data_IF_485818007498
#
_entry.id   IF_485818007498
#
_cell.length_a   1.000
_cell.length_b   1.000
_cell.length_c   1.000
_cell.angle_alpha   90.00
_cell.angle_beta   90.00
_cell.angle_gamma   90.00
#
_symmetry.space_group_name_H-M   'P 1'
#
loop_
_entity.id
_entity.type
_entity.pdbx_description
1 polymer ?
#
# COMPACT_ATOMS: atom_id res chain seq x y z
N UNK A 1 6.99 16.18 17.61
CA UNK A 1 8.55 16.16 17.83
C UNK A 1 8.52 16.23 19.57
N UNK A 2 7.82 16.72 20.29
CA UNK A 2 7.80 17.00 21.63
C UNK A 2 7.91 15.76 22.95
N UNK A 3 7.40 14.40 22.05
CA UNK A 3 7.12 13.05 22.89
C UNK A 3 8.31 12.71 22.66
N UNK A 4 9.03 13.02 21.57
CA UNK A 4 10.87 12.08 21.42
C UNK A 4 11.42 12.80 22.05
N UNK A 5 11.76 14.21 21.99
CA UNK A 5 12.74 14.72 23.57
C UNK A 5 12.30 14.27 24.68
N UNK A 6 10.98 14.48 25.21
CA UNK A 6 10.77 13.89 26.63
C UNK A 6 10.84 12.17 27.29
N UNK A 7 11.28 11.54 25.78
CA UNK A 7 11.39 10.03 26.13
C UNK A 7 12.83 9.88 25.23
N UNK A 8 13.46 10.63 25.02
CA UNK A 8 15.31 10.33 24.69
C UNK A 8 15.91 9.53 25.99
N UNK A 9 16.69 7.96 25.39
CA UNK A 9 17.46 7.60 26.71
C UNK A 9 18.39 9.04 26.67
N UNK A 10 18.67 8.69 28.40
CA UNK A 10 19.65 9.38 28.79
C UNK A 10 20.68 8.55 29.18
N UNK A 11 22.05 8.82 29.08
CA UNK A 11 23.33 8.39 29.38
C UNK A 11 23.53 7.20 28.49
N UNK A 12 23.33 7.55 27.20
CA UNK A 12 24.06 6.60 26.51
C UNK A 12 25.48 6.82 25.70
N UNK A 13 26.06 5.51 26.06
CA UNK A 13 27.56 5.50 25.29
C UNK A 13 27.00 6.01 24.07
N UNK A 14 26.38 5.13 23.13
CA UNK A 14 26.46 5.64 21.38
C UNK A 14 25.46 5.53 21.30
N UNK A 15 24.77 6.96 20.10
CA UNK A 15 23.89 6.99 19.93
C UNK A 15 24.04 7.12 18.26
N UNK A 16 23.46 6.11 17.55
CA UNK A 16 23.10 5.77 16.02
C UNK A 16 21.94 6.88 15.42
N UNK A 17 22.69 7.72 14.48
CA UNK A 17 21.13 8.41 14.06
C UNK A 17 21.25 7.96 12.93
N UNK A 18 20.14 8.10 11.81
CA UNK A 18 20.21 8.21 10.72
C UNK A 18 19.88 9.56 10.04
N UNK A 19 20.68 10.02 9.09
CA UNK A 19 21.15 11.30 9.28
C UNK A 19 20.71 11.97 7.28
N UNK A 20 19.95 10.47 6.46
CA UNK A 20 19.68 10.72 5.11
C UNK A 20 19.30 12.16 4.56
N UNK A 21 18.38 12.63 5.36
CA UNK A 21 17.39 13.91 5.69
C UNK A 21 17.90 15.02 6.04
N UNK A 22 18.81 15.47 6.86
CA UNK A 22 19.15 16.33 7.24
C UNK A 22 19.86 17.48 6.74
N UNK A 23 20.20 17.41 5.64
CA UNK A 23 20.69 17.98 4.84
C UNK A 23 19.54 18.12 3.73
N UNK A 24 18.27 17.64 3.73
CA UNK A 24 17.55 17.64 2.49
C UNK A 24 16.34 18.86 3.50
N UNK A 25 17.09 20.01 3.57
CA UNK A 25 15.78 21.50 3.72
C UNK A 25 14.48 21.37 3.00
N UNK A 26 13.62 21.60 3.93
CA UNK A 26 12.56 22.17 3.56
C UNK A 26 11.29 22.17 3.12
N UNK A 27 11.33 21.12 2.22
CA UNK A 27 10.10 20.66 1.08
C UNK A 27 9.43 19.50 1.22
N UNK A 28 10.01 18.57 2.25
CA UNK A 28 9.20 17.28 1.95
C UNK A 28 7.89 17.26 2.09
N UNK A 29 6.95 17.00 0.83
CA UNK A 29 5.31 17.17 0.59
C UNK A 29 4.82 16.12 1.95
N UNK A 30 4.16 16.95 2.22
CA UNK A 30 3.33 16.30 3.26
C UNK A 30 2.51 15.14 3.12
N UNK A 31 2.02 14.34 3.71
CA UNK A 31 1.08 13.05 3.09
C UNK A 31 -0.19 13.64 2.40
N UNK A 32 -0.31 14.50 3.24
CA UNK A 32 -1.53 14.91 2.58
C UNK A 32 -1.88 15.87 1.03
N UNK A 33 -0.15 16.53 0.66
CA UNK A 33 0.06 16.59 -0.65
C UNK A 33 0.39 15.41 -1.80
N UNK A 34 0.92 14.46 -1.15
CA UNK A 34 0.93 12.99 -1.46
C UNK A 34 -0.59 12.71 -1.93
N UNK A 35 -1.46 12.40 -1.00
CA UNK A 35 -2.71 12.07 -1.00
C UNK A 35 -3.42 12.79 -2.41
N UNK A 36 -3.21 14.45 -2.89
CA UNK A 36 -3.80 15.40 -3.25
C UNK A 36 -3.66 14.70 -5.08
N UNK A 37 -1.80 14.62 -4.91
CA UNK A 37 -0.83 14.33 -6.43
C UNK A 37 -1.63 13.09 -6.60
N UNK A 38 -2.43 11.91 -5.81
CA UNK A 38 -2.48 10.59 -6.02
C UNK A 38 -3.87 10.82 -6.65
N UNK A 39 -4.80 11.75 -6.06
CA UNK A 39 -5.77 11.98 -6.86
C UNK A 39 -6.14 12.84 -8.36
N UNK A 40 -4.87 13.91 -8.28
CA UNK A 40 -4.50 14.25 -9.24
C UNK A 40 -4.30 13.50 -10.26
N UNK A 41 -3.13 12.38 -10.09
CA UNK A 41 -2.92 11.59 -11.22
C UNK A 41 -4.05 10.28 -11.44
N UNK A 42 -4.88 9.98 -10.91
CA UNK A 42 -6.36 9.43 -11.24
C UNK A 42 -7.26 9.97 -11.53
N UNK A 43 -7.41 11.31 -11.35
CA UNK A 43 -8.24 12.17 -12.42
C UNK A 43 -7.84 12.50 -13.81
N UNK A 44 -6.40 12.41 -14.15
CA UNK A 44 -5.77 12.54 -15.50
C UNK A 44 -6.16 11.11 -16.31
N UNK A 45 -6.14 10.10 -15.40
CA UNK A 45 -6.73 9.12 -16.86
C UNK A 45 -7.33 8.04 -15.76
N UNK A 46 -8.83 8.91 -15.66
CA UNK A 46 -9.71 8.34 -14.98
C UNK A 46 -9.92 6.46 -15.48
N UNK A 47 -9.86 6.40 -16.92
CA UNK A 47 -10.15 5.07 -17.33
C UNK A 47 -8.70 3.93 -17.06
N UNK A 48 -7.76 4.58 -16.77
CA UNK A 48 -7.03 3.62 -16.54
C UNK A 48 -6.88 3.09 -15.32
N UNK A 49 -6.08 1.84 -14.88
CA UNK A 49 -5.46 0.95 -14.06
C UNK A 49 -4.29 1.80 -13.51
N UNK A 50 -4.68 1.90 -12.12
CA UNK A 50 -3.31 2.51 -11.60
C UNK A 50 -3.00 2.13 -10.84
N UNK A 51 -1.15 1.42 -10.96
CA UNK A 51 0.07 0.67 -10.45
C UNK A 51 0.56 1.91 -9.69
N UNK A 52 0.79 1.59 -8.05
CA UNK A 52 1.32 2.43 -7.53
C UNK A 52 2.72 1.48 -7.00
N UNK A 53 3.66 2.04 -7.04
CA UNK A 53 4.81 1.58 -6.14
C UNK A 53 5.28 2.29 -5.35
N UNK A 54 4.99 1.67 -4.03
CA UNK A 54 5.60 1.91 -2.59
C UNK A 54 6.00 1.04 -1.51
N UNK A 55 6.48 1.23 -0.69
CA UNK A 55 6.86 0.61 0.66
C UNK A 55 5.88 -0.39 1.35
N UNK A 56 5.15 -1.74 1.47
CA UNK A 56 4.27 -2.06 1.82
C UNK A 56 4.84 -1.45 3.65
N UNK A 57 5.56 -1.19 4.51
CA UNK A 57 6.05 -0.58 5.37
C UNK A 57 6.09 0.88 6.07
N UNK A 58 5.27 1.65 4.67
CA UNK A 58 5.25 2.95 4.70
C UNK A 58 3.42 2.99 4.68
N UNK A 59 3.22 3.05 6.12
CA UNK A 59 2.01 3.01 6.30
C UNK A 59 1.11 4.46 6.34
N UNK A 60 1.80 5.28 6.37
CA UNK A 60 1.40 6.60 6.03
C UNK A 60 1.00 6.89 4.78
N UNK A 61 2.35 6.86 3.58
CA UNK A 61 1.67 6.41 2.53
C UNK A 61 0.44 5.36 1.85
N UNK A 62 0.38 4.24 2.33
CA UNK A 62 -0.42 3.51 2.21
C UNK A 62 -1.94 4.17 2.75
N UNK A 63 -1.89 4.63 3.30
CA UNK A 63 -3.22 5.54 4.46
C UNK A 63 -3.25 6.47 3.77
N UNK A 64 -2.79 7.27 2.79
CA UNK A 64 -2.81 8.33 1.87
C UNK A 64 -3.58 7.90 0.58
N UNK A 65 -2.71 7.01 0.23
CA UNK A 65 -3.26 6.68 -1.16
C UNK A 65 -4.58 5.89 -1.11
N UNK A 66 -4.95 5.04 0.14
CA UNK A 66 -6.61 4.78 0.34
C UNK A 66 -7.09 6.00 0.21
N UNK A 67 -7.03 7.15 0.78
CA UNK A 67 -7.96 7.80 0.90
C UNK A 67 -8.00 8.76 -0.26
N UNK A 68 -6.85 9.24 -0.89
CA UNK A 68 -7.39 8.95 -2.51
C UNK A 68 -8.02 8.16 -3.36
N UNK A 69 -7.41 7.39 -3.13
CA UNK A 69 -8.27 5.79 -3.80
C UNK A 69 -10.24 6.15 -3.32
N UNK A 70 -10.70 6.75 -2.18
CA UNK A 70 -12.18 6.83 -1.74
C UNK A 70 -12.66 7.86 -2.48
N UNK A 71 -11.43 8.79 -2.55
CA UNK A 71 -12.45 10.60 -3.15
C UNK A 71 -12.50 10.12 -4.65
N UNK A 72 -11.85 8.94 -5.43
CA UNK A 72 -11.62 8.63 -6.30
C UNK A 72 -12.92 7.81 -7.02
N UNK A 73 -13.57 7.29 -5.96
CA UNK A 73 -14.68 6.42 -5.62
C UNK A 73 -13.70 5.15 -6.61
N UNK A 74 -12.35 4.81 -6.61
CA UNK A 74 -11.48 3.73 -6.74
C UNK A 74 -11.25 2.73 -5.42
N UNK A 75 -11.11 1.59 -6.00
CA UNK A 75 -11.06 0.45 -4.57
C UNK A 75 -9.24 0.03 -4.88
N UNK A 76 -8.37 0.24 -3.53
CA UNK A 76 -7.29 -0.07 -3.10
C UNK A 76 -7.15 -1.25 -3.34
N UNK A 77 -5.81 -2.10 -4.11
CA UNK A 77 -6.26 -3.37 -4.55
C UNK A 77 -4.38 -3.83 -3.55
N UNK A 78 -4.16 -4.77 -2.35
CA UNK A 78 -2.75 -4.81 -2.14
C UNK A 78 -2.73 -6.24 -1.68
N UNK A 79 -1.29 -6.64 -1.71
CA UNK A 79 -0.94 -8.27 -1.79
C UNK A 79 -1.29 -8.57 -0.15
N UNK A 80 -1.05 -10.09 0.03
CA UNK A 80 -1.36 -10.63 1.09
C UNK A 80 -0.27 -10.10 2.17
N UNK A 81 0.99 -9.55 1.95
CA UNK A 81 2.37 -9.37 3.04
C UNK A 81 1.59 -7.65 3.77
N UNK A 82 1.49 -6.86 2.84
CA UNK A 82 0.68 -5.52 2.93
C UNK A 82 -0.50 -5.49 3.79
N UNK A 83 -1.37 -6.14 3.42
CA UNK A 83 -2.77 -6.65 3.93
C UNK A 83 -2.47 -7.17 5.53
N UNK A 84 -1.46 -7.78 5.86
CA UNK A 84 -1.21 -8.39 7.17
C UNK A 84 -0.38 -7.59 8.11
N UNK A 85 0.30 -6.93 7.28
CA UNK A 85 1.17 -5.31 8.15
C UNK A 85 0.18 -4.54 8.52
N UNK A 86 -0.77 -4.07 7.63
CA UNK A 86 -1.97 -3.32 8.03
C UNK A 86 -2.92 -3.82 9.27
N UNK A 87 -2.87 -5.01 9.16
CA UNK A 87 -3.38 -5.60 10.72
C UNK A 87 -3.16 -5.77 11.64
N UNK A 88 -1.14 -6.01 11.44
CA UNK A 88 -0.80 -5.98 12.60
C UNK A 88 -1.00 -4.61 13.65
N UNK A 89 -0.53 -3.50 12.62
CA UNK A 89 -0.31 -1.90 12.94
C UNK A 89 -1.86 -1.66 13.57
N UNK A 90 -3.16 -1.61 12.79
CA UNK A 90 -4.41 -1.69 13.16
C UNK A 90 -4.76 -2.03 14.71
N UNK A 91 -4.16 -2.94 15.42
CA UNK A 91 -4.06 -3.72 16.52
C UNK A 91 -3.19 -2.19 17.91
N UNK A 92 -2.70 -1.60 17.46
CA UNK A 92 -1.97 -0.12 17.95
C UNK A 92 -2.66 1.11 17.49
N UNK A 93 -3.23 1.08 16.33
CA UNK A 93 -4.03 2.10 15.89
C UNK A 93 -5.21 1.47 15.55
N UNK A 94 -6.63 1.52 15.64
CA UNK A 94 -8.11 1.24 14.58
C UNK A 94 -8.05 2.36 13.95
N UNK A 95 -7.86 3.36 13.91
CA UNK A 95 -8.00 4.43 12.40
C UNK A 95 -7.28 3.82 11.27
N UNK A 96 -6.20 3.04 11.43
CA UNK A 96 -5.19 2.31 10.46
C UNK A 96 -6.25 1.77 9.50
N UNK A 97 -6.78 2.19 7.98
CA UNK A 97 -7.70 0.81 7.29
C UNK A 97 -7.16 -0.43 7.00
N UNK A 98 -8.00 -1.83 7.24
CA UNK A 98 -7.78 -2.88 6.61
C UNK A 98 -8.34 -3.48 5.44
N UNK A 99 -8.03 -4.62 5.16
CA UNK A 99 -9.11 -5.00 4.16
C UNK A 99 -10.62 -5.71 5.13
N UNK A 100 -10.53 -5.73 6.25
CA UNK A 100 -11.77 -6.41 6.93
C UNK A 100 -12.18 -5.23 7.14
N UNK A 101 -11.97 -3.96 7.26
CA UNK A 101 -12.41 -3.04 8.28
C UNK A 101 -13.20 -1.57 6.62
N UNK A 102 -12.23 -1.87 5.89
CA UNK A 102 -12.14 -0.92 4.62
C UNK A 102 -13.10 -1.42 3.69
N UNK A 103 -14.32 -1.34 2.96
CA UNK A 103 -15.12 -1.94 2.13
C UNK A 103 -13.89 -1.55 0.23
N UNK A 104 -13.67 -0.89 0.42
CA UNK A 104 -12.97 -0.14 -0.58
C UNK A 104 -10.99 -0.73 -0.52
N UNK A 105 -10.83 -1.36 0.26
CA UNK A 105 -10.04 -1.91 0.63
C UNK A 105 -9.73 -3.45 -0.34
N UNK A 106 -9.02 -4.08 -0.81
CA UNK A 106 -9.43 -5.83 -1.19
C UNK A 106 -7.82 -6.07 -1.80
N UNK A 107 -7.78 -7.52 -1.54
CA UNK A 107 -6.71 -8.21 -1.57
C UNK A 107 -6.25 -8.83 -3.00
N UNK A 108 -5.49 -8.71 -3.79
CA UNK A 108 -4.72 -9.54 -5.11
C UNK A 108 -3.88 -10.80 -4.06
N UNK A 109 -3.94 -11.53 -5.13
CA UNK A 109 -3.15 -12.75 -4.24
C UNK A 109 -1.50 -13.25 -5.24
N UNK A 110 -0.88 -12.95 -5.28
CA UNK A 110 0.08 -13.49 -6.18
C UNK A 110 0.84 -15.26 -6.07
N UNK A 111 0.53 -15.74 -6.85
CA UNK A 111 0.53 -17.45 -7.21
C UNK A 111 2.06 -17.30 -6.25
N UNK A 112 2.83 -17.35 -6.65
CA UNK A 112 4.15 -17.20 -5.93
C UNK A 112 4.19 -17.12 -4.34
N UNK A 113 3.69 -15.94 -4.10
CA UNK A 113 3.11 -15.79 -2.80
C UNK A 113 2.60 -16.40 -2.00
N UNK A 114 1.64 -17.12 -2.51
CA UNK A 114 0.64 -18.02 -2.01
C UNK A 114 1.05 -19.65 -2.06
N UNK A 115 1.99 -20.07 -2.86
CA UNK A 115 2.13 -21.33 -3.33
C UNK A 115 3.44 -21.25 -1.50
N UNK A 116 4.21 -20.44 -1.74
CA UNK A 116 5.40 -20.20 -0.26
C UNK A 116 4.90 -20.26 0.71
N UNK A 117 3.73 -19.43 1.03
CA UNK A 117 2.60 -19.64 2.23
C UNK A 117 2.21 -21.40 2.39
N UNK A 118 1.87 -21.76 1.53
CA UNK A 118 0.64 -23.06 1.50
C UNK A 118 2.11 -24.15 1.93
N UNK A 119 3.84 -23.94 1.16
CA UNK A 119 4.77 -25.10 1.20
C UNK A 119 5.21 -24.54 2.67
N UNK A 120 5.16 -23.87 3.31
CA UNK A 120 5.23 -23.40 4.96
C UNK A 120 4.47 -23.49 6.28
N UNK A 121 3.52 -24.35 5.73
CA UNK A 121 1.97 -24.17 6.54
C UNK A 121 2.27 -23.00 7.43
N UNK A 122 1.85 -21.77 6.24
CA UNK A 122 1.23 -20.20 6.51
C UNK A 122 0.14 -19.85 6.31
N UNK A 123 -0.82 -20.68 5.55
CA UNK A 123 -2.28 -20.18 4.89
C UNK A 123 -2.57 -19.39 6.01
N UNK A 124 -2.42 -19.76 7.12
CA UNK A 124 -3.45 -18.81 7.95
C UNK A 124 -3.56 -16.94 7.93
N UNK A 125 -2.21 -17.07 7.48
CA UNK A 125 -1.86 -15.05 6.17
C UNK A 125 -2.64 -15.18 5.46
N UNK A 126 -3.18 -15.89 4.44
CA UNK A 126 -4.18 -16.34 3.54
C UNK A 126 -5.91 -16.11 4.47
N UNK A 127 -5.83 -16.77 4.82
CA UNK A 127 -7.49 -16.82 5.42
C UNK A 127 -7.85 -15.95 6.53
N UNK A 128 -6.58 -15.11 7.26
CA UNK A 128 -6.65 -14.59 8.26
C UNK A 128 -7.48 -12.70 7.73
N UNK A 129 -7.51 -12.80 6.15
CA UNK A 129 -7.62 -11.94 5.33
C UNK A 129 -9.04 -11.69 4.63
N UNK A 130 -9.60 -13.01 4.93
CA UNK A 130 -11.27 -13.90 4.78
C UNK A 130 -11.08 -13.55 3.15
N UNK A 131 -10.51 -14.08 2.33
CA UNK A 131 -10.72 -14.32 0.87
C UNK A 131 -11.55 -13.95 0.26
N UNK A 132 -12.72 -15.05 0.87
CA UNK A 132 -13.90 -15.12 0.12
C UNK A 132 -14.86 -13.75 -0.14
N UNK A 133 -14.45 -12.46 1.00
CA UNK A 133 -15.27 -11.28 0.45
C UNK A 133 -14.33 -10.07 -0.04
N UNK A 134 -13.12 -10.60 0.40
CA UNK A 134 -11.74 -9.62 0.33
C UNK A 134 -10.99 -9.69 -1.07
N UNK A 135 -11.43 -10.85 -1.44
CA UNK A 135 -10.41 -11.02 -2.62
C UNK A 135 -10.62 -10.17 -3.91
N UNK A 136 -9.71 -9.83 -4.80
CA UNK A 136 -9.91 -9.12 -6.04
C UNK A 136 -8.75 -9.83 -7.03
N UNK A 137 -9.52 -10.13 -8.11
CA UNK A 137 -8.53 -11.51 -9.41
C UNK A 137 -8.07 -10.54 -10.23
N UNK A 138 -6.98 -11.03 -11.24
CA UNK A 138 -6.10 -10.20 -12.22
C UNK A 138 -7.60 -10.16 -13.38
N UNK A 139 -8.78 -10.91 -13.29
CA UNK A 139 -9.65 -10.29 -14.66
C UNK A 139 -10.21 -9.53 -14.25
N UNK A 140 -10.71 -9.17 -12.79
CA UNK A 140 -11.24 -7.90 -12.24
C UNK A 140 -10.72 -6.48 -12.51
N UNK A 141 -9.21 -7.15 -12.65
CA UNK A 141 -8.43 -5.59 -13.30
C UNK A 141 -8.38 -5.36 -14.92
N UNK A 142 -8.24 -6.56 -15.45
CA UNK A 142 -8.64 -6.22 -17.21
C UNK A 142 -9.73 -5.64 -17.14
N UNK A 143 -11.37 -6.21 -16.90
CA UNK A 143 -12.30 -6.13 -17.01
C UNK A 143 -13.27 -4.61 -16.47
N UNK A 144 -12.39 -4.02 -14.92
CA UNK A 144 -12.87 -2.41 -14.77
C UNK A 144 -11.61 -2.15 -14.36
N UNK A 145 -10.68 -1.58 -14.91
CA UNK A 145 -9.40 -1.05 -14.35
C UNK A 145 -9.59 0.03 -14.08
N UNK A 146 -10.81 0.91 -14.81
CA UNK A 146 -10.61 2.18 -14.19
C UNK A 146 -11.23 1.97 -12.75
N UNK A 147 -11.57 1.33 -12.03
CA UNK A 147 -12.05 0.47 -10.81
C UNK A 147 -11.17 0.53 -9.69
N UNK A 148 -9.85 0.51 -10.19
CA UNK A 148 -8.61 0.00 -9.34
C UNK A 148 -7.26 0.55 -9.22
N UNK A 149 -7.01 0.82 -8.14
CA UNK A 149 -5.68 0.93 -8.05
C UNK A 149 -4.74 0.12 -7.22
N UNK A 150 -4.21 -0.77 -7.82
CA UNK A 150 -3.16 -1.60 -7.20
C UNK A 150 -1.91 -1.21 -6.70
N UNK A 151 -1.26 -1.69 -5.58
CA UNK A 151 -0.39 -1.43 -4.79
C UNK A 151 0.35 -2.63 -5.55
N UNK A 152 2.17 -2.09 -6.15
CA UNK A 152 2.71 -2.76 -6.76
C UNK A 152 4.46 -2.87 -5.78
N UNK A 153 4.57 -4.23 -6.67
CA UNK A 153 6.07 -4.27 -6.03
C UNK A 153 7.30 -5.07 -7.45
N UNK A 154 8.00 -4.59 -6.88
CA UNK A 154 9.18 -5.52 -8.24
C UNK A 154 8.92 -6.89 -8.51
N UNK A 155 8.27 -7.49 -7.56
CA UNK A 155 8.26 -9.23 -6.82
C UNK A 155 6.70 -9.21 -7.93
N UNK A 156 6.28 -8.06 -7.80
CA UNK A 156 4.75 -8.53 -9.01
C UNK A 156 4.69 -8.08 -10.04
N UNK A 157 5.65 -7.64 -10.84
CA UNK A 157 5.94 -7.50 -12.14
C UNK A 157 5.50 -8.70 -13.27
N UNK A 158 6.02 -9.40 -12.66
CA UNK A 158 5.94 -10.84 -13.38
C UNK A 158 4.53 -11.41 -13.90
N UNK A 159 3.82 -10.89 -12.88
CA UNK A 159 2.42 -11.56 -13.16
C UNK A 159 1.37 -9.79 -14.06
N UNK A 160 1.62 -8.78 -13.85
CA UNK A 160 0.56 -7.91 -14.83
C UNK A 160 1.13 -8.10 -16.20
N UNK A 161 1.71 -9.24 -16.63
CA UNK A 161 1.33 -9.81 -17.92
C UNK A 161 -0.08 -10.39 -18.07
N UNK A 162 -0.46 -10.99 -17.43
CA UNK A 162 -2.04 -11.25 -16.98
C UNK A 162 -2.81 -10.11 -17.13
N UNK A 163 -2.46 -9.03 -16.52
CA UNK A 163 -3.68 -8.19 -16.90
C UNK A 163 -4.18 -7.31 -18.03
N UNK A 164 -5.14 -7.36 -18.78
CA UNK A 164 -5.37 -7.44 -19.99
C UNK A 164 -5.81 -5.62 -20.13
N UNK A 165 -5.47 -4.81 -19.25
CA UNK A 165 -6.39 -3.60 -19.54
C UNK A 165 -5.77 -2.88 -20.91
N UNK A 166 -6.82 -2.01 -21.47
CA UNK A 166 -6.03 -1.07 -22.15
C UNK A 166 -5.64 0.00 -21.89
N UNK A 167 -5.69 0.45 -20.71
CA UNK A 167 -4.68 1.70 -20.57
C UNK A 167 -4.20 1.27 -19.00
N UNK A 168 -2.66 1.44 -18.37
CA UNK A 168 -2.31 1.45 -17.08
C UNK A 168 -1.12 2.45 -17.38
N UNK A 169 -1.44 2.74 -15.91
CA UNK A 169 -0.27 3.91 -15.27
C UNK A 169 0.64 3.48 -14.61
N UNK A 170 1.70 3.55 -14.45
CA UNK A 170 2.44 3.34 -13.33
C UNK A 170 3.01 4.62 -12.13
N UNK A 171 2.84 4.92 -11.26
CA UNK A 171 3.15 5.46 -10.13
C UNK A 171 4.17 5.38 -8.69
N UNK A 172 5.40 5.99 -9.30
CA UNK A 172 6.79 5.66 -8.69
C UNK A 172 6.11 6.14 -7.25
N UNK A 173 5.85 5.36 -5.69
CA UNK A 173 6.36 6.82 -5.12
C UNK A 173 6.85 6.26 -3.74
N UNK A 174 8.27 6.52 -3.98
CA UNK A 174 9.40 6.22 -3.21
C UNK A 174 9.82 7.15 -2.31
N UNK A 175 10.84 6.69 -1.39
CA UNK A 175 11.38 7.48 -0.50
C UNK A 175 12.40 8.13 -1.36
N UNK A 176 12.54 9.72 -1.86
CA UNK A 176 13.73 10.25 -2.92
C UNK A 176 14.39 10.70 -1.91
#
# INVERSE_FOLDING_TARGET
KGVLYKNLPKDVDYLLLEGTNILRAKNNPTERNIENQFVEAFNDAPDALHLVWCSAKNIDRICALFRACIRCGKTLAIDPYTANVLVAVAQLNPKIPTVTTAEQMKVYFPPRLTDRLTERNQERYIYSLNPKQNKVSYDDFSSSPEKYVMLVRPTTLTYLQRIKAPHIRLIKSIWS
#
